data_IF_377233583532
#
_entry.id   IF_377233583532
#
_cell.length_a   1.000
_cell.length_b   1.000
_cell.length_c   1.000
_cell.angle_alpha   90.00
_cell.angle_beta   90.00
_cell.angle_gamma   90.00
#
_symmetry.space_group_name_H-M   'P 1'
#
loop_
_entity.id
_entity.type
_entity.pdbx_description
1 polymer ?
#
# COMPACT_ATOMS: atom_id res chain seq x y z
N UNK A 1 6.85 -10.95 -21.18
CA UNK A 1 5.65 -11.84 -20.62
C UNK A 1 5.03 -11.54 -19.87
N UNK A 2 3.68 -11.99 -19.92
CA UNK A 2 2.90 -11.25 -19.05
C UNK A 2 2.25 -11.98 -17.89
N UNK A 3 2.78 -11.24 -16.89
CA UNK A 3 2.72 -12.29 -15.10
C UNK A 3 0.72 -12.25 -15.17
N UNK A 4 0.83 -12.49 -13.93
CA UNK A 4 -0.70 -13.04 -14.01
C UNK A 4 -0.53 -12.86 -11.66
N UNK A 5 -1.48 -12.06 -11.17
CA UNK A 5 -1.62 -12.05 -9.81
C UNK A 5 -3.24 -12.46 -9.88
N UNK A 6 -3.08 -13.67 -8.54
CA UNK A 6 -4.48 -13.98 -8.67
C UNK A 6 -4.58 -13.73 -6.88
N UNK A 7 -5.45 -12.28 -7.22
CA UNK A 7 -6.41 -11.78 -5.99
C UNK A 7 -7.75 -12.76 -5.44
N UNK A 8 -7.22 -13.23 -4.39
CA UNK A 8 -8.60 -13.61 -3.79
C UNK A 8 -8.48 -12.24 -2.31
N UNK A 9 -10.01 -11.92 -2.00
CA UNK A 9 -10.41 -10.92 -0.89
C UNK A 9 -11.68 -12.05 -0.26
N UNK A 10 -12.24 -12.63 0.54
CA UNK A 10 -13.01 -12.81 1.43
C UNK A 10 -13.12 -11.96 2.71
N UNK A 11 -14.74 -11.22 2.79
CA UNK A 11 -15.16 -10.68 3.62
C UNK A 11 -16.52 -11.71 4.31
N UNK A 12 -16.57 -11.39 5.99
CA UNK A 12 -16.79 -12.57 6.47
C UNK A 12 -17.67 -11.36 7.11
N UNK A 13 -19.13 -10.92 7.70
CA UNK A 13 -19.50 -9.99 8.59
C UNK A 13 -20.23 -11.34 9.55
N UNK A 14 -19.70 -11.36 10.67
CA UNK A 14 -20.60 -12.26 11.96
C UNK A 14 -22.14 -11.76 12.32
N UNK A 15 -22.95 -12.99 11.66
CA UNK A 15 -24.18 -13.22 11.38
C UNK A 15 -24.88 -12.31 10.49
N UNK A 16 -24.07 -11.96 9.27
CA UNK A 16 -24.33 -11.18 8.26
C UNK A 16 -23.86 -11.37 6.80
N UNK A 17 -23.87 -10.51 5.90
CA UNK A 17 -23.44 -11.61 4.82
C UNK A 17 -22.43 -11.69 4.63
N UNK A 18 -21.93 -12.37 3.71
CA UNK A 18 -20.31 -12.59 3.16
C UNK A 18 -20.67 -11.76 1.75
N UNK A 19 -18.95 -11.77 1.41
CA UNK A 19 -18.42 -11.13 0.17
C UNK A 19 -17.31 -11.80 -0.26
N UNK A 20 -17.37 -12.56 -1.46
CA UNK A 20 -15.91 -13.42 -1.65
C UNK A 20 -15.65 -12.68 -3.37
N UNK A 21 -14.36 -11.98 -3.68
CA UNK A 21 -13.76 -11.82 -5.33
C UNK A 21 -12.73 -12.25 -5.18
N UNK A 22 -12.88 -12.80 -6.34
CA UNK A 22 -11.87 -13.93 -6.77
C UNK A 22 -11.61 -13.55 -8.34
N UNK A 23 -10.07 -12.66 -8.66
CA UNK A 23 -9.65 -11.74 -9.80
C UNK A 23 -8.20 -12.22 -10.12
N UNK A 24 -7.64 -12.19 -11.50
CA UNK A 24 -7.10 -12.42 -12.15
C UNK A 24 -6.38 -10.66 -12.41
N UNK A 25 -5.12 -10.28 -12.15
CA UNK A 25 -4.49 -8.98 -12.35
C UNK A 25 -3.15 -9.54 -13.57
N UNK A 26 -3.73 -9.20 -14.68
CA UNK A 26 -2.69 -9.45 -15.64
C UNK A 26 -1.79 -8.52 -15.96
N UNK A 27 -0.07 -8.78 -15.32
CA UNK A 27 0.77 -7.39 -15.17
C UNK A 27 2.09 -7.80 -15.91
N UNK A 28 2.66 -6.78 -16.33
CA UNK A 28 3.97 -6.72 -16.86
C UNK A 28 5.35 -7.25 -15.87
N UNK A 29 5.14 -6.87 -14.48
CA UNK A 29 5.95 -6.94 -13.67
C UNK A 29 5.14 -7.20 -12.27
N UNK A 30 5.83 -7.69 -11.03
CA UNK A 30 5.28 -7.11 -9.69
C UNK A 30 6.31 -7.29 -8.90
N UNK A 31 6.17 -6.87 -7.84
CA UNK A 31 7.65 -6.16 -6.54
C UNK A 31 7.07 -6.38 -5.17
N UNK A 32 7.83 -7.08 -4.39
CA UNK A 32 7.22 -6.88 -2.96
C UNK A 32 8.38 -6.18 -2.24
N UNK A 33 7.91 -4.96 -1.34
CA UNK A 33 9.05 -4.06 -1.04
C UNK A 33 8.53 -4.50 0.14
N UNK A 34 9.79 -4.83 1.65
CA UNK A 34 9.62 -4.08 3.02
C UNK A 34 10.19 -3.29 3.41
N UNK A 35 9.27 -2.38 4.28
CA UNK A 35 10.13 -1.21 5.11
C UNK A 35 9.98 -0.92 6.50
N UNK A 36 11.04 -0.57 6.84
CA UNK A 36 10.63 -0.67 8.32
C UNK A 36 11.07 1.08 8.88
N UNK A 37 9.74 1.33 9.56
CA UNK A 37 9.89 3.06 10.16
C UNK A 37 9.63 2.23 10.96
N UNK A 38 10.76 3.48 11.56
CA UNK A 38 10.94 3.74 13.43
C UNK A 38 9.86 4.89 14.21
N UNK A 39 9.91 5.19 15.29
CA UNK A 39 9.77 5.58 16.00
C UNK A 39 9.88 7.76 15.61
N UNK A 40 9.15 8.44 15.07
CA UNK A 40 9.74 9.35 15.32
C UNK A 40 10.09 10.02 13.89
N UNK A 41 10.61 8.72 12.45
CA UNK A 41 10.20 8.85 11.15
C UNK A 41 9.30 9.40 10.64
N UNK A 42 9.60 10.50 10.11
CA UNK A 42 8.84 11.42 9.46
C UNK A 42 9.10 11.03 7.53
N UNK A 43 8.12 10.98 6.93
CA UNK A 43 8.53 11.46 5.55
C UNK A 43 9.20 10.01 4.53
N UNK A 44 9.92 9.30 5.45
CA UNK A 44 10.61 8.17 4.81
C UNK A 44 10.19 7.34 3.46
N UNK A 45 10.87 8.00 2.35
CA UNK A 45 10.47 7.64 0.91
C UNK A 45 10.61 6.06 0.80
N UNK A 46 9.37 5.84 -0.07
CA UNK A 46 9.51 4.19 -0.71
C UNK A 46 9.09 4.78 -1.77
N UNK A 47 10.40 4.34 -2.85
CA UNK A 47 9.90 4.17 -4.23
C UNK A 47 9.19 3.05 -4.47
N UNK A 48 7.99 3.01 -5.26
CA UNK A 48 7.20 2.33 -5.67
C UNK A 48 7.55 1.62 -7.45
N UNK A 49 8.03 2.21 -8.15
CA UNK A 49 8.90 2.26 -9.12
C UNK A 49 10.06 2.97 -9.60
N UNK A 50 10.90 2.13 -10.53
CA UNK A 50 12.12 3.48 -11.26
C UNK A 50 11.19 4.61 -12.05
N UNK A 51 11.60 5.80 -11.28
CA UNK A 51 11.27 7.34 -12.09
C UNK A 51 11.14 7.29 -13.84
N UNK A 52 12.15 5.98 -14.18
CA UNK A 52 12.13 6.33 -15.13
C UNK A 52 11.42 5.31 -16.93
N UNK A 53 11.00 4.63 -15.78
CA UNK A 53 10.26 3.59 -17.14
C UNK A 53 8.94 4.09 -17.04
N UNK A 54 8.60 4.09 -18.65
CA UNK A 54 6.80 4.18 -18.86
C UNK A 54 6.05 3.10 -18.31
N UNK A 55 5.81 2.96 -16.86
CA UNK A 55 4.78 2.22 -16.41
C UNK A 55 3.71 2.28 -15.34
N UNK A 56 2.64 2.02 -15.26
CA UNK A 56 1.71 2.55 -14.18
C UNK A 56 1.80 1.55 -13.37
N UNK A 57 1.26 1.56 -11.99
CA UNK A 57 0.82 1.03 -10.67
C UNK A 57 -0.47 0.39 -11.05
N UNK A 58 -0.76 -0.63 -11.33
CA UNK A 58 -2.43 -1.33 -11.62
C UNK A 58 -2.74 -2.27 -10.38
N UNK A 59 -1.90 -2.33 -9.62
CA UNK A 59 -2.72 -2.99 -8.06
C UNK A 59 -1.30 -2.64 -7.21
N UNK A 60 -2.03 -2.52 -5.70
CA UNK A 60 -1.33 -1.70 -4.97
C UNK A 60 -2.09 -2.28 -3.10
N UNK A 61 -1.15 -3.12 -2.76
CA UNK A 61 -1.04 -4.13 -1.38
C UNK A 61 -0.80 -3.40 -0.15
N UNK A 62 -1.16 -2.85 0.93
CA UNK A 62 -0.09 -2.31 1.51
C UNK A 62 -0.34 -3.14 3.19
N UNK A 63 -0.22 -3.21 4.05
CA UNK A 63 0.16 -4.74 4.84
C UNK A 63 1.08 -4.09 5.82
N UNK A 64 0.98 -4.02 7.46
CA UNK A 64 2.07 -4.01 8.31
C UNK A 64 1.62 -4.65 9.49
N UNK A 65 2.73 -5.44 10.19
CA UNK A 65 2.34 -5.74 11.33
C UNK A 65 1.92 -4.79 12.68
N UNK A 66 1.59 -3.52 12.64
CA UNK A 66 0.93 -2.68 13.52
C UNK A 66 -0.23 -1.49 12.72
N UNK A 67 -1.27 -1.36 12.92
CA UNK A 67 -2.02 -0.25 12.69
C UNK A 67 -2.75 0.46 13.33
N UNK A 68 -3.01 1.42 12.69
CA UNK A 68 -3.90 2.69 13.55
C UNK A 68 -3.58 4.37 13.35
N UNK A 69 -3.71 5.09 13.79
CA UNK A 69 -4.11 6.52 13.79
C UNK A 69 -2.49 7.05 13.66
N UNK A 70 -1.68 6.26 14.17
CA UNK A 70 0.22 6.93 14.41
C UNK A 70 0.99 6.60 13.10
N UNK A 71 0.42 5.91 12.63
CA UNK A 71 0.93 5.27 10.97
C UNK A 71 -0.16 6.07 10.03
N UNK A 72 1.08 7.22 9.24
CA UNK A 72 0.27 7.59 7.98
C UNK A 72 1.47 7.43 6.41
N UNK A 73 0.78 7.48 5.60
CA UNK A 73 1.52 7.98 4.59
C UNK A 73 0.76 8.72 3.74
N UNK A 74 2.12 9.84 2.82
CA UNK A 74 1.76 10.51 1.59
C UNK A 74 1.66 9.71 0.21
N UNK A 75 0.98 9.81 -0.78
CA UNK A 75 1.46 10.03 -2.47
C UNK A 75 2.23 10.74 -2.59
N UNK A 76 3.20 10.15 -3.09
CA UNK A 76 4.37 11.36 -4.04
C UNK A 76 4.43 12.41 -3.13
N UNK A 77 4.62 13.68 -3.64
CA UNK A 77 4.68 15.53 -2.83
C UNK A 77 3.37 15.75 -2.84
N UNK A 78 1.81 14.95 -2.73
CA UNK A 78 0.87 15.23 -2.44
C UNK A 78 0.67 16.07 -0.62
N UNK A 79 0.09 16.60 -0.92
CA UNK A 79 -0.64 17.51 0.60
C UNK A 79 -1.77 16.04 1.49
N UNK A 80 -2.48 15.48 0.79
CA UNK A 80 -2.89 13.84 1.15
C UNK A 80 -2.14 13.08 2.19
N UNK A 81 -3.06 12.66 3.66
CA UNK A 81 -2.52 11.92 4.73
C UNK A 81 -3.36 11.04 4.55
N UNK A 82 -2.97 10.03 3.97
CA UNK A 82 -3.84 8.49 4.42
C UNK A 82 -3.07 7.61 5.69
N UNK A 83 -4.01 7.24 6.24
CA UNK A 83 -3.60 6.72 7.89
C UNK A 83 -3.84 5.43 7.69
N UNK A 84 -2.68 4.29 7.64
CA UNK A 84 -2.50 3.09 7.34
C UNK A 84 -3.18 2.44 8.85
N UNK A 85 -4.66 2.78 8.86
CA UNK A 85 -5.56 2.16 10.25
C UNK A 85 -6.33 0.97 10.00
N UNK A 86 -5.86 -0.01 8.70
CA UNK A 86 -6.34 -0.74 7.97
C UNK A 86 -5.78 -1.53 7.04
N UNK A 87 -5.34 -3.00 6.34
CA UNK A 87 -4.98 -3.06 5.36
C UNK A 87 -5.59 -2.48 4.06
N UNK A 88 -4.65 -1.80 3.51
CA UNK A 88 -5.02 -0.75 2.12
C UNK A 88 -4.82 -2.15 0.80
N UNK A 89 -5.97 -2.12 -0.14
CA UNK A 89 -5.82 -2.74 -1.28
C UNK A 89 -6.64 -2.30 -2.39
N UNK A 90 -5.85 -1.72 -3.35
CA UNK A 90 -6.41 -1.08 -4.64
C UNK A 90 -6.07 -2.16 -5.62
N UNK A 91 -7.60 -2.31 -6.68
CA UNK A 91 -6.98 -3.91 -7.64
C UNK A 91 -7.67 -2.93 -8.68
N UNK A 92 -6.54 -2.94 -10.00
CA UNK A 92 -7.02 -2.40 -11.42
C UNK A 92 -6.77 -1.12 -11.06
N UNK A 93 -6.35 -0.51 -12.64
CA UNK A 93 -6.04 1.11 -12.54
C UNK A 93 -6.93 1.53 -12.58
N UNK A 94 -8.19 1.90 -12.62
CA UNK A 94 -9.30 2.97 -11.99
C UNK A 94 -8.76 2.97 -10.38
N UNK A 95 -8.92 1.56 -10.20
CA UNK A 95 -8.78 1.90 -8.10
C UNK A 95 -7.65 2.58 -8.08
N UNK A 96 -6.40 2.43 -8.02
CA UNK A 96 -5.13 3.00 -7.94
C UNK A 96 -5.40 4.45 -8.58
N UNK A 97 -5.81 4.63 -9.62
CA UNK A 97 -5.97 6.26 -9.95
C UNK A 97 -6.82 6.50 -8.81
N UNK A 98 -7.09 6.15 -8.02
CA UNK A 98 -8.23 7.34 -6.57
C UNK A 98 -7.06 7.63 -6.01
N UNK A 99 -5.46 7.06 -6.23
CA UNK A 99 -4.35 8.02 -5.53
C UNK A 99 -3.92 8.82 -6.79
N UNK A 100 -4.32 10.05 -6.55
CA UNK A 100 -4.17 11.19 -8.50
C UNK A 100 -3.22 12.09 -7.58
N UNK A 101 -2.03 12.23 -7.86
CA UNK A 101 -1.08 11.69 -9.32
C UNK A 101 -0.81 10.24 -9.08
N UNK A 102 -0.93 9.26 -9.84
CA UNK A 102 -0.16 7.48 -9.87
C UNK A 102 0.31 7.45 -9.04
N UNK A 103 0.36 6.63 -8.25
CA UNK A 103 1.60 6.81 -6.83
C UNK A 103 3.14 5.98 -7.92
N UNK A 104 4.22 7.25 -7.79
CA UNK A 104 5.39 6.76 -7.98
C UNK A 104 6.20 6.11 -6.58
N UNK A 105 5.72 7.19 -5.44
CA UNK A 105 6.55 6.98 -4.44
C UNK A 105 5.25 7.49 -3.17
N UNK A 106 5.74 6.58 -2.00
CA UNK A 106 5.28 6.70 -0.79
C UNK A 106 5.94 7.28 0.43
N UNK A 107 5.59 8.14 1.00
CA UNK A 107 6.23 8.29 2.26
C UNK A 107 5.53 8.27 3.43
N UNK A 108 5.96 7.05 4.31
CA UNK A 108 5.53 6.57 5.41
C UNK A 108 6.07 7.89 6.65
N UNK A 109 5.49 7.98 7.57
CA UNK A 109 5.39 8.40 8.58
C UNK A 109 5.05 7.40 10.23
N UNK A 110 6.02 8.06 11.07
CA UNK A 110 5.28 6.74 12.40
C UNK A 110 5.38 7.48 13.59
N UNK A 111 4.54 8.28 14.17
CA UNK A 111 4.91 9.06 15.75
C UNK A 111 3.94 8.27 16.47
N UNK A 112 4.32 7.64 17.89
CA UNK A 112 3.82 6.91 18.98
C UNK A 112 3.87 8.27 20.07
N UNK A 113 2.68 8.73 20.90
CA UNK A 113 2.54 9.51 21.97
C UNK A 113 3.72 8.81 22.83
N UNK A 114 4.38 9.42 23.86
CA UNK A 114 4.87 9.43 25.42
C UNK A 114 4.43 9.57 26.57
N UNK A 115 4.17 8.21 27.42
CA UNK A 115 4.32 6.95 27.21
C UNK A 115 3.60 6.36 26.47
N UNK A 116 3.94 5.19 25.50
CA UNK A 116 2.96 4.39 24.90
C UNK A 116 3.72 2.75 24.54
N UNK A 117 2.71 2.21 25.03
CA UNK A 117 2.97 0.98 24.86
C UNK A 117 3.29 0.20 23.57
N UNK A 118 3.08 1.06 22.58
CA UNK A 118 3.71 0.54 21.31
C UNK A 118 4.61 0.55 20.87
N UNK A 119 4.95 -0.48 19.51
CA UNK A 119 6.47 -1.02 18.81
C UNK A 119 7.04 0.41 18.15
N UNK A 120 8.43 0.32 19.01
CA UNK A 120 9.46 1.27 18.37
C UNK A 120 9.92 1.27 17.15
N UNK A 121 9.39 0.39 16.24
CA UNK A 121 9.64 0.38 14.99
C UNK A 121 8.39 -0.78 14.01
N UNK A 122 8.01 -0.70 13.04
CA UNK A 122 7.03 -0.63 12.75
C UNK A 122 7.47 -1.74 11.28
N UNK A 123 6.89 -2.65 10.55
CA UNK A 123 7.20 -3.49 9.70
C UNK A 123 6.08 -2.77 8.76
N UNK A 124 6.12 -2.30 7.36
CA UNK A 124 5.77 -2.08 6.02
C UNK A 124 5.82 -3.60 5.15
N UNK A 125 4.58 -4.02 4.73
CA UNK A 125 4.66 -4.73 3.37
C UNK A 125 4.20 -3.97 2.26
N UNK A 126 4.56 -4.09 0.91
CA UNK A 126 3.59 -3.43 -0.05
C UNK A 126 3.94 -4.45 -0.99
N UNK A 127 2.85 -4.73 -1.94
CA UNK A 127 3.06 -5.60 -2.97
C UNK A 127 2.38 -5.11 -4.24
N UNK A 128 3.10 -4.28 -5.52
CA UNK A 128 2.57 -4.16 -6.04
C UNK A 128 2.60 -4.84 -7.77
N UNK A 129 1.48 -4.26 -8.92
CA UNK A 129 1.65 -4.97 -10.20
C UNK A 129 1.30 -3.72 -11.01
N UNK A 130 2.63 -4.29 -11.97
CA UNK A 130 3.11 -3.12 -12.62
C UNK A 130 2.53 -3.18 -14.22
N UNK A 131 2.02 -1.94 -15.31
CA UNK A 131 2.26 -2.62 -16.33
C UNK A 131 2.90 -1.34 -16.96
N UNK A 132 3.44 -1.50 -18.09
CA UNK A 132 4.34 -1.16 -19.13
C UNK A 132 3.48 -0.40 -20.25
N UNK A 133 3.67 0.70 -20.62
CA UNK A 133 3.02 0.92 -22.17
C UNK A 133 3.42 0.66 -23.23
#
# INVERSE_FOLDING_TARGET
MNEKIAVTVKIDIQNGPNISLNRIVEVDAYEKINVSIKNEDADKVVDLWPSDNEGEVVLLAITSNWYGDTITYKVNDVADVYKLDQPHLLIGNSSVNMLDPKPKQLKFSYSKPTPDNKLDSIQIQILIGLKTF
#
